data_IF_479193844274
#
_entry.id   IF_479193844274
#
_cell.length_a   1.000
_cell.length_b   1.000
_cell.length_c   1.000
_cell.angle_alpha   90.00
_cell.angle_beta   90.00
_cell.angle_gamma   90.00
#
_symmetry.space_group_name_H-M   'P 1'
#
loop_
_entity.id
_entity.type
_entity.pdbx_description
1 polymer ?
#
# COMPACT_ATOMS: atom_id res chain seq x y z
N UNK A 1 -17.15 4.75 -6.63
CA UNK A 1 -18.15 5.39 -7.67
C UNK A 1 -18.23 4.17 -8.92
N UNK A 2 -19.31 3.27 -8.69
CA UNK A 2 -19.31 2.69 -9.79
C UNK A 2 -19.33 3.41 -11.31
N UNK A 3 -19.16 2.43 -12.14
CA UNK A 3 -19.71 2.95 -13.34
C UNK A 3 -18.67 3.91 -13.95
N UNK A 4 -17.88 4.70 -12.97
CA UNK A 4 -16.76 6.06 -12.99
C UNK A 4 -15.70 5.64 -14.46
N UNK A 5 -15.46 4.39 -14.99
CA UNK A 5 -14.50 4.60 -16.36
C UNK A 5 -15.47 4.76 -17.40
N UNK A 6 -17.03 4.62 -17.52
CA UNK A 6 -17.91 4.79 -18.40
C UNK A 6 -18.65 6.07 -19.11
N UNK A 7 -18.76 7.05 -17.54
CA UNK A 7 -19.27 8.07 -17.43
C UNK A 7 -18.37 9.52 -17.54
N UNK A 8 -16.82 8.76 -17.80
CA UNK A 8 -15.83 9.46 -17.49
C UNK A 8 -15.91 10.82 -18.68
N UNK A 9 -16.11 9.86 -20.13
CA UNK A 9 -16.02 11.04 -21.30
C UNK A 9 -17.34 11.79 -21.08
N UNK A 10 -18.44 11.03 -20.43
CA UNK A 10 -19.67 12.18 -20.57
C UNK A 10 -19.17 13.34 -19.26
N UNK A 11 -18.65 13.24 -18.37
CA UNK A 11 -18.33 14.74 -17.29
C UNK A 11 -17.30 15.23 -17.72
N UNK A 12 -16.72 15.55 -18.80
CA UNK A 12 -16.78 16.29 -19.71
C UNK A 12 -17.45 17.27 -20.50
N UNK A 13 -18.85 16.67 -20.73
CA UNK A 13 -19.88 17.88 -21.20
C UNK A 13 -20.28 18.93 -20.09
N UNK A 14 -20.66 20.17 -20.63
CA UNK A 14 -20.70 21.30 -19.94
C UNK A 14 -22.14 21.01 -19.34
N UNK A 15 -23.46 20.19 -20.02
CA UNK A 15 -24.56 20.29 -19.25
C UNK A 15 -24.14 19.12 -18.53
N UNK A 16 -23.85 17.93 -17.94
CA UNK A 16 -23.54 17.05 -17.25
C UNK A 16 -22.70 17.75 -15.99
N UNK A 17 -21.66 18.51 -16.14
CA UNK A 17 -20.73 19.28 -15.16
C UNK A 17 -21.89 20.14 -14.20
N UNK A 18 -22.98 20.76 -15.31
CA UNK A 18 -23.98 21.63 -14.54
C UNK A 18 -24.75 20.86 -13.23
N UNK A 19 -25.42 19.68 -14.08
CA UNK A 19 -26.12 18.98 -13.59
C UNK A 19 -25.14 18.24 -12.10
N UNK A 20 -24.09 17.74 -12.25
CA UNK A 20 -23.08 17.14 -11.23
C UNK A 20 -23.19 18.43 -10.03
N UNK A 21 -22.80 19.89 -10.45
CA UNK A 21 -22.29 20.69 -9.69
C UNK A 21 -23.95 20.91 -8.84
N UNK A 22 -25.05 20.76 -9.51
CA UNK A 22 -26.21 21.35 -8.56
C UNK A 22 -26.53 20.66 -7.61
N UNK A 23 -26.22 18.89 -8.18
CA UNK A 23 -26.48 17.93 -6.79
C UNK A 23 -25.56 17.96 -5.86
N UNK A 24 -24.40 18.50 -5.94
CA UNK A 24 -23.24 19.02 -5.21
C UNK A 24 -23.05 20.23 -4.19
N UNK A 25 -23.64 20.74 -5.13
CA UNK A 25 -24.03 22.04 -4.18
C UNK A 25 -25.22 22.01 -3.17
N UNK A 26 -25.74 21.15 -3.03
CA UNK A 26 -27.11 21.23 -1.90
C UNK A 26 -26.33 20.32 -1.08
N UNK A 27 -25.54 19.20 -1.25
CA UNK A 27 -24.51 18.12 -0.16
C UNK A 27 -23.57 19.37 0.29
N UNK A 28 -23.04 20.04 -0.15
CA UNK A 28 -21.87 21.27 0.55
C UNK A 28 -22.61 22.47 1.19
N UNK A 29 -23.52 23.00 0.71
CA UNK A 29 -24.25 23.59 2.04
C UNK A 29 -24.64 22.91 3.21
N UNK A 30 -25.26 22.31 2.96
CA UNK A 30 -25.73 21.03 4.20
C UNK A 30 -24.46 20.68 5.44
N UNK A 31 -23.00 20.37 4.82
CA UNK A 31 -22.01 20.29 5.43
C UNK A 31 -21.71 21.42 5.88
N UNK A 32 -21.24 22.55 5.29
CA UNK A 32 -20.91 23.65 5.62
C UNK A 32 -22.22 24.72 6.42
N UNK A 33 -23.15 23.72 6.55
CA UNK A 33 -24.23 24.63 7.44
C UNK A 33 -24.82 26.30 7.10
N UNK A 34 -24.42 26.38 5.32
CA UNK A 34 -24.49 27.47 4.69
C UNK A 34 -25.57 27.95 3.98
N UNK A 35 -25.96 29.37 4.12
CA UNK A 35 -27.48 29.59 3.10
C UNK A 35 -27.64 28.99 1.83
N UNK A 36 -28.68 29.00 1.96
CA UNK A 36 -29.41 28.38 0.22
C UNK A 36 -28.29 29.64 -0.84
N UNK A 37 -28.52 30.86 -0.70
CA UNK A 37 -27.86 31.60 -1.63
C UNK A 37 -26.32 31.64 -1.71
N UNK A 38 -25.66 30.66 -0.69
CA UNK A 38 -24.20 30.53 -0.57
C UNK A 38 -23.80 29.80 -2.36
N UNK A 39 -22.88 30.38 -3.15
CA UNK A 39 -22.16 29.88 -4.46
C UNK A 39 -20.88 28.17 -3.94
N UNK A 40 -21.09 28.15 -5.58
CA UNK A 40 -21.29 26.75 -5.24
C UNK A 40 -19.50 26.17 -4.92
N UNK A 41 -18.96 27.40 -5.22
CA UNK A 41 -17.39 27.23 -5.02
C UNK A 41 -17.18 27.71 -3.91
N UNK A 42 -17.90 28.61 -3.03
CA UNK A 42 -17.72 28.90 -1.55
C UNK A 42 -18.30 27.65 -0.74
N UNK A 43 -19.41 26.81 -0.88
CA UNK A 43 -19.52 26.29 -0.12
C UNK A 43 -19.13 25.16 -0.42
N UNK A 44 -18.46 24.95 -1.61
CA UNK A 44 -17.66 23.28 -1.79
C UNK A 44 -16.29 23.57 -1.01
N UNK A 45 -15.25 24.55 -1.06
CA UNK A 45 -14.13 25.25 0.29
C UNK A 45 -14.24 25.11 1.21
N UNK A 46 -15.85 25.68 1.93
CA UNK A 46 -16.18 25.29 3.12
C UNK A 46 -16.52 24.20 3.92
N UNK A 47 -16.93 23.06 2.72
CA UNK A 47 -17.03 21.83 2.96
C UNK A 47 -16.14 20.84 3.26
N UNK A 48 -15.24 21.06 2.84
CA UNK A 48 -13.59 20.80 1.88
C UNK A 48 -13.56 18.84 0.65
N UNK A 49 -14.88 20.11 -0.35
CA UNK A 49 -14.95 18.81 -0.77
C UNK A 49 -14.40 19.49 -2.47
N UNK A 50 -14.02 18.22 -2.97
CA UNK A 50 -13.35 18.23 -4.58
C UNK A 50 -14.67 18.05 -5.28
N UNK A 51 -14.51 19.15 -6.54
CA UNK A 51 -16.06 18.70 -7.72
C UNK A 51 -15.75 16.89 -8.35
N UNK A 52 -16.85 16.44 -8.29
CA UNK A 52 -17.94 15.26 -8.31
C UNK A 52 -16.91 14.72 -9.63
N UNK A 53 -16.84 16.18 -11.00
CA UNK A 53 -16.13 15.51 -12.22
C UNK A 53 -14.66 14.92 -12.36
N UNK A 54 -13.97 15.87 -11.10
CA UNK A 54 -12.76 15.86 -11.01
C UNK A 54 -12.60 14.06 -10.51
N UNK A 55 -13.20 14.38 -9.37
CA UNK A 55 -13.67 12.51 -8.83
C UNK A 55 -13.62 11.27 -9.84
N UNK A 56 -14.76 11.55 -10.46
CA UNK A 56 -14.88 11.06 -11.48
C UNK A 56 -13.87 10.43 -12.67
N UNK A 57 -13.09 11.58 -13.03
CA UNK A 57 -11.57 11.15 -14.01
C UNK A 57 -10.34 10.79 -12.54
N UNK A 58 -10.20 10.43 -11.60
CA UNK A 58 -9.33 10.15 -10.58
C UNK A 58 -9.66 8.74 -10.63
N UNK A 59 -11.44 8.28 -10.47
CA UNK A 59 -12.08 6.89 -10.15
C UNK A 59 -12.07 5.91 -11.38
N UNK A 60 -11.90 7.18 -13.02
CA UNK A 60 -11.58 6.32 -14.24
C UNK A 60 -10.42 6.00 -14.65
N UNK A 61 -9.58 6.79 -14.15
CA UNK A 61 -7.88 6.48 -14.50
C UNK A 61 -7.54 5.48 -13.88
N UNK A 62 -7.68 5.23 -11.97
CA UNK A 62 -7.35 4.31 -11.37
C UNK A 62 -7.98 3.06 -12.47
N UNK A 63 -9.05 2.87 -12.87
CA UNK A 63 -10.11 1.58 -13.24
C UNK A 63 -9.32 1.21 -14.48
N UNK A 64 -8.94 2.09 -14.97
CA UNK A 64 -8.39 2.06 -16.80
C UNK A 64 -6.67 1.20 -16.68
N UNK A 65 -5.77 1.62 -15.35
CA UNK A 65 -4.50 1.15 -14.60
C UNK A 65 -4.86 0.11 -14.08
N UNK A 66 -5.81 -0.23 -13.76
CA UNK A 66 -5.92 -2.17 -13.17
C UNK A 66 -6.01 -2.69 -14.44
N UNK A 67 -7.06 -2.27 -15.59
CA UNK A 67 -7.00 -3.25 -16.66
C UNK A 67 -5.37 -3.46 -17.50
N UNK A 68 -4.23 -2.56 -17.02
CA UNK A 68 -3.01 -2.66 -17.76
C UNK A 68 -2.81 -1.61 -18.94
N UNK A 69 -3.96 -0.48 -18.69
CA UNK A 69 -3.71 0.60 -20.09
C UNK A 69 -2.97 1.80 -19.12
N UNK A 70 -1.70 1.97 -20.14
CA UNK A 70 -0.95 2.90 -19.76
C UNK A 70 -2.09 4.81 -19.14
N UNK A 71 -1.37 5.37 -18.27
CA UNK A 71 -2.16 6.37 -17.75
C UNK A 71 -0.94 7.34 -17.86
N UNK A 72 -1.07 8.43 -18.04
CA UNK A 72 -0.08 10.13 -18.34
C UNK A 72 0.57 9.52 -16.62
N UNK A 73 1.62 9.93 -16.77
CA UNK A 73 2.14 10.24 -15.41
C UNK A 73 2.55 8.95 -14.39
N UNK A 74 2.44 7.71 -14.90
CA UNK A 74 2.58 6.88 -14.72
C UNK A 74 4.19 5.33 -15.46
N UNK A 75 4.93 5.14 -14.84
CA UNK A 75 5.37 4.03 -15.62
C UNK A 75 5.42 3.72 -16.84
N UNK A 76 5.35 3.58 -17.79
CA UNK A 76 4.68 3.24 -18.83
C UNK A 76 4.80 1.59 -19.46
N UNK A 77 6.44 1.09 -18.77
CA UNK A 77 6.72 -0.09 -18.81
C UNK A 77 6.31 -1.08 -17.77
N UNK A 78 5.87 -0.39 -16.67
CA UNK A 78 5.72 -1.40 -15.29
C UNK A 78 3.83 -1.57 -14.82
N UNK A 79 4.01 -2.97 -14.23
CA UNK A 79 2.66 -2.96 -14.14
C UNK A 79 2.31 -2.62 -12.49
N UNK A 80 0.94 -2.14 -12.55
CA UNK A 80 0.48 -2.21 -11.05
C UNK A 80 0.18 -3.66 -10.46
N UNK A 81 0.49 -3.34 -9.43
CA UNK A 81 0.20 -4.79 -8.35
C UNK A 81 -0.96 -5.27 -8.76
N UNK A 82 -1.10 -6.47 -9.29
CA UNK A 82 -2.77 -6.73 -9.51
C UNK A 82 -3.15 -8.30 -8.48
N UNK A 83 -4.55 -8.15 -7.99
CA UNK A 83 -4.52 -9.74 -7.60
C UNK A 83 -4.79 -10.45 -8.32
N UNK A 84 -4.33 -12.08 -8.11
CA UNK A 84 -4.27 -12.95 -8.89
C UNK A 84 -5.65 -13.41 -8.99
N UNK A 85 -6.03 -14.18 -9.81
CA UNK A 85 -6.65 -14.46 -10.97
C UNK A 85 -7.85 -15.58 -10.08
N UNK A 86 -9.16 -15.49 -9.50
CA UNK A 86 -9.95 -16.22 -8.94
C UNK A 86 -10.33 -17.84 -9.64
N UNK A 87 -9.39 -18.04 -11.08
CA UNK A 87 -9.94 -19.31 -11.13
C UNK A 87 -7.86 -20.09 -10.51
N UNK A 88 -7.33 -19.48 -10.21
CA UNK A 88 -6.12 -19.68 -9.16
C UNK A 88 -6.22 -19.88 -8.14
N UNK A 89 -7.35 -19.57 -7.52
CA UNK A 89 -7.90 -20.09 -6.03
C UNK A 89 -7.47 -21.08 -5.94
N UNK A 90 -7.07 -21.85 -4.59
CA UNK A 90 -7.14 -23.07 -3.90
C UNK A 90 -8.48 -22.86 -3.41
N UNK A 91 -8.79 -23.93 -3.06
CA UNK A 91 -10.13 -24.34 -3.22
C UNK A 91 -10.32 -24.15 -1.42
N UNK A 92 -11.30 -23.75 -0.54
CA UNK A 92 -11.01 -23.03 0.52
C UNK A 92 -10.80 -24.20 1.69
N UNK A 93 -11.66 -25.28 1.34
CA UNK A 93 -11.29 -26.97 1.79
C UNK A 93 -10.03 -27.28 1.59
N UNK A 94 -9.19 -27.36 0.80
CA UNK A 94 -7.86 -27.34 0.86
C UNK A 94 -6.81 -26.15 1.06
N UNK A 95 -7.52 -25.01 2.17
CA UNK A 95 -6.64 -24.28 2.32
C UNK A 95 -5.93 -24.83 3.77
N UNK A 96 -4.95 -24.76 3.26
CA UNK A 96 -3.47 -25.03 4.33
C UNK A 96 -3.55 -24.23 5.27
N UNK A 97 -3.92 -24.84 7.40
CA UNK A 97 -3.45 -23.99 8.01
C UNK A 97 -2.21 -23.21 8.03
N UNK A 98 -1.92 -22.08 7.83
CA UNK A 98 -0.30 -21.37 8.08
C UNK A 98 -0.74 -20.24 9.39
N UNK A 99 -0.23 -20.63 10.70
CA UNK A 99 0.00 -19.85 11.61
C UNK A 99 1.80 -19.38 11.85
N UNK A 100 1.02 -18.38 12.33
CA UNK A 100 2.83 -18.03 12.86
C UNK A 100 2.27 -18.17 14.57
N UNK A 101 3.85 -17.86 14.93
CA UNK A 101 4.27 -17.84 16.57
C UNK A 101 4.50 -16.10 17.02
N UNK A 102 3.79 -15.27 17.89
CA UNK A 102 4.37 -14.31 18.27
C UNK A 102 5.57 -14.63 19.17
N UNK A 103 6.82 -13.85 19.60
CA UNK A 103 7.93 -13.66 20.25
C UNK A 103 8.10 -12.66 20.46
N UNK A 104 7.81 -12.15 21.75
CA UNK A 104 8.40 -11.23 22.55
C UNK A 104 9.28 -10.91 22.51
N UNK A 105 10.98 -12.32 22.95
CA UNK A 105 12.36 -12.35 22.77
C UNK A 105 12.72 -13.50 22.43
N UNK A 106 13.97 -13.33 22.14
CA UNK A 106 14.54 -14.67 21.83
C UNK A 106 15.85 -15.52 23.10
N UNK A 107 14.94 -15.14 24.06
CA UNK A 107 15.23 -15.86 25.44
C UNK A 107 15.74 -17.20 24.88
N UNK A 108 16.26 -18.01 25.69
CA UNK A 108 16.37 -19.83 25.42
C UNK A 108 15.52 -20.12 25.82
N UNK A 109 14.76 -20.45 26.61
CA UNK A 109 13.11 -20.52 27.14
C UNK A 109 12.18 -20.41 25.92
N UNK A 110 12.08 -19.33 25.03
CA UNK A 110 11.14 -19.39 23.93
C UNK A 110 11.60 -19.68 22.67
N UNK A 111 12.93 -19.63 22.89
CA UNK A 111 13.78 -20.92 21.58
C UNK A 111 13.68 -21.97 21.80
N UNK A 112 13.65 -22.73 23.14
CA UNK A 112 13.27 -24.40 23.46
C UNK A 112 11.85 -24.85 22.98
N UNK A 113 10.63 -23.84 23.54
CA UNK A 113 9.74 -23.99 23.47
C UNK A 113 8.65 -23.76 22.62
N UNK A 114 9.46 -23.06 21.59
CA UNK A 114 8.85 -22.91 20.03
C UNK A 114 9.51 -23.25 18.98
N UNK A 115 11.04 -24.23 19.71
CA UNK A 115 12.10 -25.51 18.95
C UNK A 115 12.17 -24.40 17.59
N UNK A 116 12.86 -23.80 18.25
CA UNK A 116 13.82 -22.48 16.90
C UNK A 116 15.11 -23.13 16.76
N UNK A 117 15.14 -24.21 15.96
CA UNK A 117 16.27 -24.75 15.85
C UNK A 117 16.45 -25.44 14.19
N UNK A 118 17.97 -25.48 13.69
CA UNK A 118 18.46 -25.68 12.57
C UNK A 118 18.25 -24.33 11.66
N UNK A 119 17.99 -24.34 10.65
CA UNK A 119 17.95 -23.36 9.80
C UNK A 119 17.18 -22.12 10.23
N UNK A 120 17.55 -20.66 10.53
CA UNK A 120 16.86 -19.76 10.75
C UNK A 120 17.01 -18.64 10.18
N UNK A 121 15.87 -18.27 9.65
CA UNK A 121 16.22 -17.26 8.55
C UNK A 121 15.18 -16.30 8.57
N UNK A 122 15.87 -14.89 8.99
CA UNK A 122 15.41 -13.47 8.64
C UNK A 122 14.96 -12.72 7.99
N UNK A 123 14.26 -11.62 7.72
CA UNK A 123 13.29 -11.30 6.81
C UNK A 123 13.16 -9.73 6.85
N UNK A 124 13.38 -8.84 6.57
CA UNK A 124 13.27 -7.68 6.45
C UNK A 124 13.01 -6.52 5.26
N UNK A 125 12.28 -5.59 4.79
CA UNK A 125 12.12 -4.63 4.45
C UNK A 125 12.39 -3.20 4.38
N UNK A 126 12.86 -2.58 4.24
CA UNK A 126 13.37 -1.31 4.42
C UNK A 126 13.15 -0.18 3.13
N UNK A 127 12.59 1.27 3.76
CA UNK A 127 12.84 2.21 2.79
C UNK A 127 13.29 3.52 3.11
N UNK A 128 14.48 4.21 2.63
CA UNK A 128 15.38 4.88 3.16
C UNK A 128 15.64 5.61 1.78
N UNK A 129 15.61 7.13 2.37
CA UNK A 129 15.25 8.50 1.38
C UNK A 129 14.78 7.77 0.10
N UNK A 130 13.53 7.64 0.17
CA UNK A 130 12.70 7.32 -1.31
C UNK A 130 13.16 5.88 -2.35
N UNK A 131 14.62 5.29 -1.33
CA UNK A 131 14.76 3.93 -1.95
C UNK A 131 14.23 2.92 -1.36
N UNK A 132 14.01 1.44 -1.95
CA UNK A 132 13.50 0.64 -1.33
C UNK A 132 14.30 -0.84 -1.51
N UNK A 133 14.30 -1.77 -0.46
CA UNK A 133 15.56 -2.56 -0.26
C UNK A 133 14.85 -3.75 0.53
N UNK A 134 15.16 -4.83 0.06
CA UNK A 134 14.78 -5.73 1.14
C UNK A 134 16.29 -6.96 1.44
N UNK A 135 15.84 -7.89 2.37
CA UNK A 135 16.93 -8.97 3.01
C UNK A 135 16.17 -10.22 3.28
N UNK A 136 17.21 -10.88 3.01
CA UNK A 136 17.20 -12.29 3.90
C UNK A 136 18.65 -12.00 4.73
N UNK A 137 18.52 -13.25 5.70
CA UNK A 137 19.52 -13.29 6.62
C UNK A 137 19.29 -14.93 6.39
N UNK A 138 20.43 -15.42 6.30
CA UNK A 138 20.03 -17.04 6.96
C UNK A 138 21.15 -17.99 7.80
N UNK A 139 20.73 -18.11 8.71
CA UNK A 139 21.57 -18.68 9.89
C UNK A 139 21.31 -19.88 10.30
N UNK A 140 22.90 -20.86 10.42
CA UNK A 140 22.51 -22.10 11.03
C UNK A 140 23.43 -22.42 12.26
N UNK A 141 23.01 -22.97 12.84
CA UNK A 141 24.21 -22.95 14.79
C UNK A 141 24.82 -21.50 14.97
N UNK A 142 23.95 -20.65 14.65
CA UNK A 142 24.52 -19.46 15.44
C UNK A 142 25.66 -18.73 14.61
N UNK A 143 25.68 -19.15 13.23
CA UNK A 143 26.24 -17.92 12.67
C UNK A 143 25.78 -17.77 10.63
N UNK A 144 25.93 -17.05 10.39
CA UNK A 144 25.35 -16.65 9.15
C UNK A 144 26.04 -17.37 8.26
N UNK A 145 25.34 -18.04 7.82
CA UNK A 145 25.77 -18.92 5.99
C UNK A 145 25.37 -18.37 4.87
N UNK A 146 24.27 -17.68 4.74
CA UNK A 146 24.00 -16.72 3.30
C UNK A 146 23.10 -15.49 3.79
N UNK A 147 23.42 -14.28 2.86
CA UNK A 147 22.34 -13.42 2.59
C UNK A 147 22.38 -13.56 1.08
N UNK A 148 20.69 -12.48 1.03
CA UNK A 148 20.11 -11.75 -0.20
C UNK A 148 19.79 -10.51 -0.44
N UNK A 149 20.20 -9.54 -0.83
CA UNK A 149 19.76 -8.39 -0.84
C UNK A 149 18.74 -8.14 -2.15
N UNK A 150 17.66 -7.40 -2.04
CA UNK A 150 17.23 -7.69 -3.00
C UNK A 150 16.55 -6.13 -3.25
N UNK A 151 16.79 -5.25 -4.58
CA UNK A 151 16.34 -4.12 -5.18
C UNK A 151 15.09 -3.98 -4.89
N UNK A 152 14.15 -3.17 -4.71
CA UNK A 152 12.69 -2.73 -5.27
C UNK A 152 13.07 -1.67 -5.51
N UNK A 153 11.89 -0.99 -6.73
CA UNK A 153 11.56 0.16 -7.58
C UNK A 153 10.86 1.37 -6.26
N UNK A 154 11.65 2.63 -6.33
CA UNK A 154 11.63 3.48 -5.32
C UNK A 154 9.77 3.64 -5.14
N UNK A 155 8.98 3.57 -6.02
CA UNK A 155 7.46 3.88 -5.61
C UNK A 155 6.94 2.52 -4.88
N UNK A 156 7.74 1.07 -4.55
CA UNK A 156 7.39 0.17 -4.01
C UNK A 156 7.43 0.35 -2.18
N UNK A 157 6.35 0.01 -1.79
CA UNK A 157 6.22 0.30 -0.44
C UNK A 157 6.62 -0.73 0.63
N UNK A 158 7.40 -0.19 1.99
CA UNK A 158 7.82 -1.08 2.72
C UNK A 158 7.15 -2.41 2.72
N UNK A 159 5.96 -2.60 3.18
CA UNK A 159 4.98 -3.73 3.43
C UNK A 159 5.20 -4.98 1.93
N UNK A 160 5.80 -4.24 0.56
CA UNK A 160 6.18 -4.62 -0.64
C UNK A 160 7.33 -5.23 -0.44
N UNK A 161 8.21 -4.32 0.10
CA UNK A 161 9.65 -5.14 0.16
C UNK A 161 9.63 -6.33 1.35
N UNK A 162 8.86 -6.13 2.69
CA UNK A 162 8.24 -7.54 3.32
C UNK A 162 7.90 -8.44 2.70
N UNK A 163 7.09 -8.36 2.08
CA UNK A 163 6.75 -9.48 1.58
C UNK A 163 7.34 -10.18 0.60
N UNK A 164 8.23 -9.45 -0.36
CA UNK A 164 9.55 -9.91 -1.30
C UNK A 164 10.53 -10.41 -0.73
N UNK A 165 10.98 -10.20 0.80
CA UNK A 165 11.56 -11.16 1.35
C UNK A 165 11.36 -12.37 2.12
N UNK A 166 10.21 -12.21 2.34
CA UNK A 166 9.40 -13.37 2.81
C UNK A 166 9.62 -14.56 1.49
N UNK A 167 8.71 -14.03 0.14
CA UNK A 167 8.95 -14.77 -1.20
C UNK A 167 9.95 -14.87 -1.41
N UNK A 168 11.53 -14.35 -1.50
CA UNK A 168 12.53 -15.06 -1.61
C UNK A 168 13.10 -16.11 -0.24
N UNK A 169 12.95 -15.96 0.32
CA UNK A 169 12.78 -17.02 1.69
C UNK A 169 12.69 -18.14 1.82
N UNK A 170 11.29 -18.34 1.29
CA UNK A 170 10.44 -19.64 1.18
C UNK A 170 11.05 -20.06 -0.21
N UNK A 171 11.36 -19.33 -1.37
CA UNK A 171 11.71 -20.06 -2.60
C UNK A 171 13.23 -20.37 -2.98
N UNK A 172 13.87 -19.62 -1.87
CA UNK A 172 15.39 -20.28 -0.99
C UNK A 172 15.14 -21.88 -0.66
N UNK A 173 14.17 -21.84 0.02
CA UNK A 173 13.79 -22.58 0.97
C UNK A 173 13.33 -24.57 0.29
N UNK A 174 12.41 -23.87 -1.20
CA UNK A 174 12.42 -25.19 -1.98
C UNK A 174 13.62 -25.80 -2.41
N UNK A 175 14.40 -25.27 -2.28
CA UNK A 175 15.77 -25.39 -3.72
C UNK A 175 17.03 -26.02 -2.32
N UNK A 176 16.43 -26.27 -0.99
CA UNK A 176 17.23 -26.85 0.08
C UNK A 176 16.50 -28.54 0.38
N UNK A 177 17.64 -29.11 1.23
CA UNK A 177 17.28 -30.26 1.63
C UNK A 177 17.18 -30.85 3.42
N UNK A 178 17.35 -29.47 3.60
CA UNK A 178 17.48 -29.89 5.60
C UNK A 178 15.62 -30.13 5.84
N UNK A 179 15.49 -30.62 6.95
CA UNK A 179 13.73 -30.93 7.22
C UNK A 179 13.06 -29.54 7.54
N UNK A 180 13.75 -28.72 8.14
CA UNK A 180 13.31 -27.75 9.02
C UNK A 180 13.47 -26.25 9.02
N UNK A 181 13.16 -25.41 8.96
CA UNK A 181 13.27 -23.87 8.57
C UNK A 181 12.08 -23.33 9.40
N UNK A 182 12.74 -22.11 10.18
CA UNK A 182 12.23 -21.31 10.58
C UNK A 182 12.33 -19.61 10.67
N UNK A 183 10.97 -18.90 9.59
CA UNK A 183 11.38 -17.82 9.30
C UNK A 183 10.96 -16.80 10.41
N UNK A 184 11.76 -15.87 10.70
CA UNK A 184 11.40 -14.34 11.53
C UNK A 184 11.32 -13.64 10.82
N UNK A 185 10.43 -12.86 11.18
CA UNK A 185 10.05 -11.64 10.61
C UNK A 185 9.37 -10.31 11.44
N UNK A 186 9.36 -8.94 11.65
CA UNK A 186 8.95 -8.32 12.43
C UNK A 186 7.57 -7.59 11.60
N UNK A 187 7.04 -8.05 10.32
CA UNK A 187 6.01 -7.36 9.66
C UNK A 187 4.92 -7.96 10.33
N UNK A 188 4.45 -7.92 10.98
CA UNK A 188 3.32 -8.32 11.69
C UNK A 188 2.26 -8.59 10.29
N UNK A 189 2.02 -6.84 9.53
CA UNK A 189 0.92 -7.24 8.63
C UNK A 189 1.17 -8.11 7.77
N UNK A 190 3.25 -8.51 7.02
CA UNK A 190 2.83 -9.38 5.72
C UNK A 190 2.30 -11.10 6.54
N UNK A 191 2.75 -11.22 7.62
CA UNK A 191 2.21 -12.45 8.35
C UNK A 191 0.78 -12.90 8.86
N UNK A 192 0.19 -11.67 9.08
CA UNK A 192 -1.47 -11.66 9.11
C UNK A 192 -1.99 -11.96 7.87
N UNK A 193 -1.64 -11.28 6.56
CA UNK A 193 -2.12 -11.59 5.21
C UNK A 193 -1.80 -12.78 4.70
N UNK A 194 -0.45 -13.58 4.78
CA UNK A 194 -0.14 -14.53 4.91
C UNK A 194 -0.97 -15.44 5.34
N UNK A 195 -1.26 -15.59 6.97
CA UNK A 195 -1.96 -17.00 7.24
C UNK A 195 -3.55 -16.75 7.03
N UNK A 196 -4.04 -15.72 6.66
CA UNK A 196 -5.36 -15.56 5.88
C UNK A 196 -5.39 -15.97 4.41
N UNK A 197 -7.00 -17.27 4.57
CA UNK A 197 -7.01 -18.41 4.12
C UNK A 197 -7.28 -17.88 2.59
N UNK A 198 -7.72 -16.41 2.41
CA UNK A 198 -8.44 -16.06 1.07
C UNK A 198 -7.37 -15.13 0.51
N UNK A 199 -6.20 -15.45 0.01
CA UNK A 199 -5.10 -14.88 -0.43
C UNK A 199 -5.11 -14.34 -1.55
N UNK A 200 -5.47 -13.01 -2.07
CA UNK A 200 -5.60 -12.60 -3.70
C UNK A 200 -4.26 -11.68 -3.86
N UNK A 201 -3.32 -11.53 -2.63
CA UNK A 201 -2.30 -10.50 -3.40
C UNK A 201 -0.94 -11.46 -4.06
N UNK A 202 -0.65 -11.79 -4.88
CA UNK A 202 -0.13 -12.26 -5.47
C UNK A 202 1.47 -12.80 -4.80
N UNK A 203 2.09 -12.06 -4.12
CA UNK A 203 3.54 -12.25 -3.27
C UNK A 203 2.73 -12.94 -2.19
N UNK A 204 2.14 -12.96 -1.52
CA UNK A 204 1.21 -13.93 -0.56
C UNK A 204 1.10 -15.29 -0.89
N UNK A 205 0.40 -15.48 -2.43
CA UNK A 205 -0.03 -16.47 -2.94
C UNK A 205 1.22 -17.63 -3.33
N UNK A 206 2.44 -16.74 -3.85
CA UNK A 206 3.31 -17.29 -4.16
C UNK A 206 4.41 -17.73 -2.74
N UNK A 207 4.12 -16.92 -1.53
CA UNK A 207 5.01 -17.45 -0.33
C UNK A 207 3.66 -18.73 0.33
N UNK A 208 2.62 -18.80 0.18
CA UNK A 208 1.67 -19.55 0.61
C UNK A 208 2.20 -20.88 -0.40
N UNK A 209 2.40 -20.87 -1.71
CA UNK A 209 2.69 -22.05 -2.28
C UNK A 209 3.77 -22.53 -2.25
N UNK A 210 4.99 -21.82 -1.93
CA UNK A 210 5.99 -22.23 -1.87
C UNK A 210 6.35 -23.04 -0.51
N UNK A 211 5.66 -22.49 0.84
CA UNK A 211 5.32 -23.01 2.03
C UNK A 211 4.88 -24.42 1.85
N UNK A 212 3.77 -24.68 1.32
CA UNK A 212 2.78 -26.02 0.77
C UNK A 212 3.63 -27.32 -0.17
N UNK A 213 4.56 -26.79 -1.03
CA UNK A 213 5.44 -27.49 -2.06
C UNK A 213 6.56 -28.24 -1.03
N UNK A 214 7.16 -27.33 -0.14
CA UNK A 214 8.00 -27.68 1.01
C UNK A 214 7.41 -28.51 1.75
N UNK A 215 6.29 -28.71 2.04
CA UNK A 215 5.13 -29.63 3.12
C UNK A 215 4.87 -30.71 2.65
N UNK A 216 4.60 -30.71 1.09
CA UNK A 216 4.52 -31.70 0.61
C UNK A 216 5.65 -32.67 0.49
N UNK A 217 6.50 -32.21 0.33
CA UNK A 217 7.95 -32.81 0.65
C UNK A 217 8.53 -33.31 1.99
N UNK A 218 7.41 -33.39 2.77
CA UNK A 218 7.86 -33.99 4.53
C UNK A 218 8.33 -33.34 4.95
N UNK A 219 8.70 -31.74 4.27
CA UNK A 219 9.65 -30.77 5.23
C UNK A 219 8.36 -29.53 6.04
N UNK A 220 9.25 -29.10 7.22
CA UNK A 220 8.83 -27.83 7.99
C UNK A 220 9.35 -26.70 7.67
N UNK A 221 8.10 -26.12 7.70
CA UNK A 221 8.13 -24.46 7.84
C UNK A 221 7.45 -23.95 8.99
N UNK A 222 8.05 -23.15 9.53
CA UNK A 222 7.29 -22.76 11.21
C UNK A 222 7.67 -20.80 10.46
N UNK A 223 6.35 -20.00 10.60
CA UNK A 223 6.49 -18.82 10.90
C UNK A 223 6.62 -18.12 12.20
N UNK A 224 7.57 -17.14 12.30
CA UNK A 224 7.37 -16.19 13.80
C UNK A 224 7.60 -15.25 13.58
N UNK A 225 6.34 -13.80 14.25
CA UNK A 225 6.60 -12.96 14.24
C UNK A 225 7.58 -12.42 15.67
N UNK A 226 8.41 -11.50 15.27
CA UNK A 226 9.50 -10.68 16.29
C UNK A 226 9.34 -9.32 16.24
N UNK A 227 9.98 -9.11 17.59
CA UNK A 227 9.77 -7.34 17.67
C UNK A 227 10.70 -6.50 16.67
N UNK A 228 10.43 -5.86 15.97
CA UNK A 228 11.57 -4.83 15.50
C UNK A 228 12.74 -4.14 16.58
N UNK A 229 14.16 -3.68 16.48
CA UNK A 229 14.68 -3.29 16.44
C UNK A 229 15.48 -3.45 18.68
N UNK A 230 15.08 -4.99 18.95
CA UNK A 230 15.40 -4.79 20.08
C UNK A 230 16.68 -5.60 19.84
N UNK A 231 17.69 -5.70 18.93
CA UNK A 231 18.83 -6.18 19.19
C UNK A 231 19.38 -7.34 18.84
N UNK A 232 18.00 -8.04 18.43
CA UNK A 232 18.04 -9.53 17.86
C UNK A 232 19.12 -9.75 16.61
N UNK A 233 19.93 -10.15 16.69
CA UNK A 233 21.25 -9.88 15.90
C UNK A 233 20.80 -10.33 14.59
N UNK A 234 20.17 -11.52 14.04
CA UNK A 234 19.91 -12.03 12.99
C UNK A 234 18.76 -11.19 12.31
N UNK A 235 17.90 -10.20 13.29
CA UNK A 235 17.10 -9.46 12.53
C UNK A 235 17.92 -8.09 12.10
N UNK A 236 18.80 -7.37 12.85
CA UNK A 236 19.23 -5.90 12.86
C UNK A 236 19.95 -6.79 11.92
N UNK A 237 20.54 -7.42 10.99
CA UNK A 237 21.41 -8.23 10.25
C UNK A 237 20.58 -8.00 9.03
N UNK A 238 19.67 -8.63 9.14
CA UNK A 238 18.57 -8.34 7.90
C UNK A 238 18.04 -6.77 7.35
N UNK A 239 18.07 -6.11 8.37
CA UNK A 239 17.81 -4.77 8.40
C UNK A 239 18.87 -3.87 7.36
N UNK A 240 20.04 -4.25 8.33
CA UNK A 240 21.12 -3.66 8.04
C UNK A 240 21.41 -3.72 6.34
N UNK A 241 21.50 -5.52 5.90
CA UNK A 241 21.49 -5.66 4.60
C UNK A 241 20.08 -5.59 3.56
N UNK A 242 18.74 -4.92 4.52
CA UNK A 242 18.00 -4.05 3.57
C UNK A 242 18.33 -2.58 3.43
N UNK A 243 18.74 -1.94 4.30
CA UNK A 243 19.28 -0.81 3.81
C UNK A 243 20.29 -0.39 2.72
N UNK A 244 21.16 -1.77 3.05
CA UNK A 244 21.85 -1.51 1.94
C UNK A 244 21.76 -1.56 0.62
N UNK A 245 20.49 -2.77 0.48
CA UNK A 245 19.88 -2.98 -0.69
C UNK A 245 19.21 -1.80 -1.16
N UNK A 246 18.76 -1.04 -0.57
CA UNK A 246 18.27 0.05 -0.74
C UNK A 246 18.81 1.35 -1.10
N UNK A 247 20.37 1.40 -0.99
CA UNK A 247 21.12 2.45 -0.93
C UNK A 247 22.27 2.10 -1.67
N UNK A 248 22.79 0.84 -1.71
CA UNK A 248 23.83 0.99 -2.88
C UNK A 248 23.97 0.16 -4.00
N UNK A 249 22.75 -0.88 -4.06
CA UNK A 249 22.30 -1.66 -5.25
C UNK A 249 22.45 -1.44 -6.24
N UNK A 250 23.29 -1.31 -7.14
CA UNK A 250 23.49 -0.78 -8.72
C UNK A 250 22.82 -1.89 -9.42
N UNK A 251 22.15 -3.16 -8.86
CA UNK A 251 21.58 -3.80 -9.67
C UNK A 251 20.08 -3.94 -10.47
N UNK A 252 19.44 -4.20 -11.37
CA UNK A 252 18.25 -4.02 -11.72
C UNK A 252 17.20 -4.41 -11.17
N UNK A 253 16.06 -3.47 -10.67
CA UNK A 253 15.23 -4.15 -9.16
C UNK A 253 14.43 -5.29 -9.45
N UNK A 254 14.51 -6.42 -8.37
CA UNK A 254 13.98 -7.47 -8.06
C UNK A 254 12.27 -7.47 -8.32
N UNK A 255 11.65 -6.40 -8.01
CA UNK A 255 10.45 -6.29 -7.98
C UNK A 255 10.03 -4.56 -8.22
N UNK A 256 8.98 -4.93 -9.51
CA UNK A 256 8.77 -3.11 -10.13
C UNK A 256 7.14 -3.28 -10.02
N UNK A 257 6.30 -4.26 -9.56
CA UNK A 257 5.13 -3.72 -9.66
C UNK A 257 4.74 -2.47 -8.76
N UNK A 258 4.32 -1.21 -8.89
CA UNK A 258 3.73 -0.05 -7.83
C UNK A 258 2.38 -0.80 -7.31
N UNK A 259 2.37 -0.37 -5.92
CA UNK A 259 0.96 -0.51 -4.96
C UNK A 259 0.16 0.25 -5.34
N UNK A 260 -1.04 -0.28 -5.39
CA UNK A 260 -2.64 0.91 -5.53
C UNK A 260 -2.66 2.47 -5.05
N UNK A 261 -1.41 2.26 -3.93
CA UNK A 261 -1.79 3.13 -3.09
C UNK A 261 -0.63 4.51 -4.07
N UNK A 262 0.34 4.02 -4.17
CA UNK A 262 1.21 4.61 -5.18
C UNK A 262 0.43 5.33 -6.47
N UNK A 263 -0.23 4.29 -7.45
CA UNK A 263 -1.13 5.15 -8.49
C UNK A 263 -2.48 6.13 -7.98
N UNK A 264 -3.15 5.47 -6.82
CA UNK A 264 -3.83 6.68 -6.16
C UNK A 264 -3.37 7.83 -6.30
N UNK A 265 -2.09 8.38 -5.73
CA UNK A 265 -1.37 9.28 -5.02
C UNK A 265 -0.65 10.08 -6.50
N UNK A 266 -0.66 9.82 -7.14
CA UNK A 266 -0.03 10.32 -9.03
C UNK A 266 -0.95 10.58 -9.24
N UNK A 267 -2.27 9.98 -9.15
CA UNK A 267 -3.59 10.58 -9.76
C UNK A 267 -3.70 11.74 -9.07
N UNK A 268 -3.67 12.07 -8.31
CA UNK A 268 -4.76 12.60 -7.00
C UNK A 268 -3.17 14.21 -7.10
N UNK A 269 -1.99 13.78 -7.65
CA UNK A 269 -1.10 15.02 -7.05
C UNK A 269 -1.90 16.34 -8.45
N UNK A 270 -2.31 16.05 -9.48
CA UNK A 270 -2.73 17.02 -10.67
C UNK A 270 -4.05 17.77 -10.11
N UNK A 271 -4.83 17.10 -9.29
CA UNK A 271 -6.34 17.16 -9.20
C UNK A 271 -6.63 18.29 -8.23
N UNK A 272 -5.81 18.24 -7.21
CA UNK A 272 -5.79 19.91 -6.01
C UNK A 272 -5.56 21.04 -7.23
N UNK A 273 -4.36 20.93 -7.76
CA UNK A 273 -4.02 22.36 -8.79
C UNK A 273 -5.25 22.36 -9.96
N UNK A 274 -5.86 21.54 -10.24
CA UNK A 274 -7.14 21.58 -11.21
C UNK A 274 -8.01 22.08 -10.56
N UNK A 275 -8.47 21.82 -9.55
CA UNK A 275 -8.94 22.41 -8.31
C UNK A 275 -9.27 24.09 -7.99
N UNK A 276 -7.74 24.13 -7.47
CA UNK A 276 -7.11 25.40 -6.97
C UNK A 276 -7.61 26.38 -8.31
N UNK A 277 -7.48 26.38 -9.68
CA UNK A 277 -7.37 26.87 -10.88
C UNK A 277 -8.38 27.05 -11.07
N UNK A 278 -9.74 26.23 -11.19
CA UNK A 278 -11.15 26.22 -11.11
C UNK A 278 -11.90 27.66 -9.91
N UNK A 279 -10.84 27.38 -8.66
CA UNK A 279 -11.40 28.34 -7.91
C UNK A 279 -11.13 29.65 -7.92
N UNK A 280 -9.73 29.74 -8.16
CA UNK A 280 -9.42 30.95 -8.42
C UNK A 280 -9.89 31.93 -9.99
N UNK A 281 -10.10 30.58 -10.61
CA UNK A 281 -10.86 31.88 -12.29
C UNK A 281 -12.37 31.55 -12.19
N UNK A 282 -12.97 30.83 -11.22
CA UNK A 282 -14.53 31.37 -11.05
C UNK A 282 -14.92 32.35 -10.84
N UNK A 283 -16.08 32.99 -10.99
CA UNK A 283 -16.75 34.13 -10.89
C UNK A 283 -17.12 34.95 -9.78
N UNK A 284 -17.22 33.12 -9.30
CA UNK A 284 -18.34 33.25 -7.78
C UNK A 284 -16.99 33.04 -6.51
N UNK A 285 -17.98 33.46 -4.90
CA UNK A 285 -16.78 33.11 -3.68
C UNK A 285 -16.18 34.04 -3.48
N UNK A 286 -15.88 35.62 -4.43
CA UNK A 286 -15.12 36.77 -3.94
C UNK A 286 -14.50 37.02 -2.84
N UNK A 287 -15.60 36.73 -1.70
CA UNK A 287 -15.63 37.23 -0.46
C UNK A 287 -14.76 35.51 0.22
N UNK A 288 -15.39 34.94 -0.36
CA UNK A 288 -13.97 33.63 0.32
C UNK A 288 -12.68 33.56 0.01
N UNK A 289 -12.37 33.71 -1.09
CA UNK A 289 -11.21 34.06 -1.57
C UNK A 289 -10.24 34.82 -0.79
N UNK A 290 -10.57 35.58 -0.29
CA UNK A 290 -9.96 36.93 0.10
C UNK A 290 -9.66 36.02 1.85
N UNK A 291 -10.62 35.19 2.38
CA UNK A 291 -9.52 34.11 3.61
C UNK A 291 -8.99 33.02 3.72
N UNK A 292 -9.92 32.67 2.18
CA UNK A 292 -9.37 31.23 1.65
C UNK A 292 -8.63 30.99 0.30
N UNK A 293 -7.85 31.96 -0.02
CA UNK A 293 -7.35 32.16 -1.27
C UNK A 293 -6.80 30.80 -2.02
N UNK A 294 -6.53 29.54 -0.61
CA UNK A 294 -5.71 28.29 -1.53
C UNK A 294 -6.63 27.17 -0.86
N UNK A 295 -7.50 26.26 -1.88
CA UNK A 295 -7.77 25.01 -1.49
C UNK A 295 -7.72 24.39 -0.69
N UNK A 296 -6.35 23.86 -0.80
CA UNK A 296 -5.40 22.66 -0.10
C UNK A 296 -5.64 23.19 1.30
N UNK A 297 -4.88 24.56 1.51
CA UNK A 297 -4.97 25.31 3.04
C UNK A 297 -6.14 25.44 3.31
N UNK A 298 -7.14 25.66 2.82
CA UNK A 298 -8.88 25.90 3.43
C UNK A 298 -8.61 24.30 3.85
N UNK A 299 -8.86 23.51 3.49
CA UNK A 299 -8.98 22.25 3.50
C UNK A 299 -8.22 22.09 5.15
N UNK A 300 -7.42 22.41 5.70
CA UNK A 300 -6.26 22.27 6.99
C UNK A 300 -7.16 23.09 7.66
N UNK A 301 -7.30 24.09 7.44
CA UNK A 301 -8.33 25.47 8.20
C UNK A 301 -9.67 24.48 8.79
N UNK A 302 -10.12 24.32 7.84
CA UNK A 302 -12.05 23.54 8.15
C UNK A 302 -11.76 22.60 9.00
N UNK A 303 -10.80 21.67 8.64
CA UNK A 303 -11.11 20.42 9.46
C UNK A 303 -10.73 20.72 11.09
N UNK A 304 -9.68 21.70 11.53
CA UNK A 304 -9.75 22.05 12.94
C UNK A 304 -10.89 22.88 13.57
N UNK A 305 -11.92 23.61 12.20
CA UNK A 305 -13.09 24.51 12.76
C UNK A 305 -14.34 23.18 13.32
N UNK A 306 -14.92 23.95 14.46
CA UNK A 306 -16.46 23.38 14.37
C UNK A 306 -16.89 24.30 13.88
N UNK A 307 -17.39 24.08 12.63
CA UNK A 307 -18.35 24.95 12.28
C UNK A 307 -19.81 25.02 12.75
N UNK A 308 -20.28 26.32 13.15
CA UNK A 308 -21.18 26.73 13.98
C UNK A 308 -22.48 27.72 12.51
N UNK A 309 -23.68 27.70 12.60
CA UNK A 309 -24.71 28.61 12.03
C UNK A 309 -23.77 30.29 11.85
N UNK A 310 -23.43 30.43 13.29
CA UNK A 310 -23.03 31.76 13.27
C UNK A 310 -21.98 32.42 12.56
N UNK A 311 -21.12 31.10 12.40
CA UNK A 311 -19.73 31.34 11.82
C UNK A 311 -20.04 30.94 10.09
N UNK A 312 -21.04 30.73 9.47
CA UNK A 312 -21.20 31.06 8.23
C UNK A 312 -22.05 31.87 8.00
N UNK A 313 -22.49 33.37 8.57
CA UNK A 313 -23.16 34.31 8.25
C UNK A 313 -22.30 34.98 7.93
#
# INVERSE_FOLDING_TARGET
MYAASVWAEASNKISVQKQLNAVQRGFAQKISKSYRTVSLHAAMVLAGLLPLDLRIKEQAQLYEIKRGRPVNNLPADRKIESRISFMEFIHPSLSDGISYSCLDDLSPENIEKNKIEGNVIYTDGSKIEGKVGAAVSVWKSGAEIKFMKLKLEPYCSVFQAEMCALEKATGWILKQKDDRYCILSDSRSSLDLIKSGNVSHPLAYNIRRNIRAVRDQGRSVELFWIKAHVGIEGNERADALAKEAALFSKKAPDYSAFPTSYAKRVIRNDTPQNWQKRYTDGSTASTTKIFLPDVHSAYKIIRDIKINPIMTQ
#
